data_IF_907511169170
#
_entry.id   IF_907511169170
#
_cell.length_a   1.000
_cell.length_b   1.000
_cell.length_c   1.000
_cell.angle_alpha   90.00
_cell.angle_beta   90.00
_cell.angle_gamma   90.00
#
_symmetry.space_group_name_H-M   'P 1'
#
loop_
_entity.id
_entity.type
_entity.pdbx_description
1 polymer ?
#
# COMPACT_ATOMS: atom_id res chain seq x y z
N UNK A 1 -9.48 -6.24 39.38
CA UNK A 1 -9.38 -5.72 38.39
C UNK A 1 -8.82 -6.59 36.84
N UNK A 2 -9.49 -6.77 35.93
CA UNK A 2 -9.33 -7.32 34.60
C UNK A 2 -8.85 -6.49 33.84
N UNK A 3 -7.23 -6.79 33.93
CA UNK A 3 -6.05 -6.62 32.71
C UNK A 3 -6.96 -7.49 31.85
N UNK A 4 -7.12 -6.40 30.70
CA UNK A 4 -7.05 -6.92 29.15
C UNK A 4 -6.31 -7.65 29.15
N UNK A 5 -6.47 -8.86 27.89
CA UNK A 5 -5.51 -10.00 27.97
C UNK A 5 -4.78 -8.97 27.09
N UNK A 6 -2.73 -9.39 27.25
CA UNK A 6 -1.90 -8.81 26.37
C UNK A 6 -2.50 -8.99 24.87
N UNK A 7 -2.64 -7.35 24.03
CA UNK A 7 -3.26 -7.71 22.54
C UNK A 7 -1.78 -8.76 21.99
N UNK A 8 -1.06 -8.51 22.24
CA UNK A 8 0.49 -9.07 21.60
C UNK A 8 0.33 -10.28 22.23
N UNK A 9 -0.14 -11.10 22.90
CA UNK A 9 -0.27 -12.35 23.00
C UNK A 9 -1.40 -13.18 22.37
N UNK A 10 -1.99 -12.35 21.44
CA UNK A 10 -2.76 -12.77 20.44
C UNK A 10 -2.30 -12.46 18.74
N UNK A 11 -0.97 -12.05 18.63
CA UNK A 11 -0.11 -12.23 17.65
C UNK A 11 -0.03 -12.81 16.96
N UNK A 12 0.31 -13.64 15.88
CA UNK A 12 1.51 -14.49 15.91
C UNK A 12 2.67 -14.43 15.70
N UNK A 13 3.83 -15.49 16.14
CA UNK A 13 5.25 -14.91 16.46
C UNK A 13 6.09 -14.24 15.73
N UNK A 14 5.44 -13.83 14.56
CA UNK A 14 6.01 -13.26 13.22
C UNK A 14 5.45 -11.90 13.08
N UNK A 15 4.56 -11.70 13.73
CA UNK A 15 3.51 -10.10 13.62
C UNK A 15 4.07 -9.67 15.01
N UNK A 16 4.16 -10.67 16.12
CA UNK A 16 4.41 -9.73 17.50
C UNK A 16 6.13 -9.31 17.36
N UNK A 17 6.98 -10.21 16.26
CA UNK A 17 8.44 -9.62 16.77
C UNK A 17 8.42 -8.26 15.46
N UNK A 18 7.38 -8.58 14.61
CA UNK A 18 7.48 -7.55 13.59
C UNK A 18 7.01 -6.12 14.28
N UNK A 19 6.11 -6.34 15.29
CA UNK A 19 5.17 -4.79 15.95
C UNK A 19 6.37 -4.31 17.17
N UNK A 20 6.81 -5.51 17.60
CA UNK A 20 8.42 -4.87 18.30
C UNK A 20 9.56 -4.51 17.40
N UNK A 21 10.14 -4.63 16.71
CA UNK A 21 11.29 -4.12 16.02
C UNK A 21 10.20 -2.30 15.39
N UNK A 22 9.34 -2.52 14.98
CA UNK A 22 9.03 -1.14 14.84
C UNK A 22 8.52 -0.45 15.62
N UNK A 23 8.07 -0.67 16.95
CA UNK A 23 8.19 0.06 18.03
C UNK A 23 9.54 1.21 18.91
N UNK A 24 10.94 0.29 18.51
CA UNK A 24 11.88 0.12 18.48
C UNK A 24 12.81 1.26 17.60
N UNK A 25 11.71 1.13 16.10
CA UNK A 25 12.57 2.50 15.39
C UNK A 25 12.56 3.40 15.25
N UNK A 26 13.38 4.12 15.19
CA UNK A 26 13.54 5.76 15.51
C UNK A 26 12.72 6.42 14.39
N UNK A 27 11.84 6.40 13.78
CA UNK A 27 10.53 7.04 13.14
C UNK A 27 9.53 7.47 14.12
N UNK A 28 9.91 9.28 13.46
CA UNK A 28 8.71 9.91 14.11
C UNK A 28 7.17 9.79 14.19
N UNK A 29 6.40 9.96 14.96
CA UNK A 29 4.78 9.44 14.51
C UNK A 29 4.31 9.85 13.08
N UNK A 30 4.22 9.12 12.11
CA UNK A 30 3.64 9.78 11.04
C UNK A 30 2.52 11.29 11.49
N UNK A 31 1.79 11.37 11.85
CA UNK A 31 0.64 12.22 12.40
C UNK A 31 1.25 13.73 12.41
N UNK A 32 2.76 13.72 12.59
CA UNK A 32 3.47 14.51 13.02
C UNK A 32 4.05 15.24 11.97
N UNK A 33 3.91 14.34 10.54
CA UNK A 33 5.04 14.81 9.56
C UNK A 33 3.83 15.78 8.41
N UNK A 34 4.75 16.45 7.94
CA UNK A 34 3.56 17.01 6.50
C UNK A 34 3.26 15.55 5.76
N UNK A 35 1.82 15.80 4.80
CA UNK A 35 1.68 14.97 4.09
C UNK A 35 2.74 14.28 3.01
N UNK A 36 3.69 15.87 2.41
CA UNK A 36 4.31 15.02 1.65
C UNK A 36 5.73 14.26 2.71
N UNK A 37 6.09 14.49 3.71
CA UNK A 37 7.13 13.78 4.06
C UNK A 37 6.56 12.74 4.87
N UNK A 38 5.12 12.45 5.17
CA UNK A 38 4.38 11.03 5.34
C UNK A 38 4.13 10.09 4.25
N UNK A 39 3.91 10.35 2.54
CA UNK A 39 3.92 9.88 1.57
C UNK A 39 5.69 9.36 1.28
N UNK A 40 6.54 10.63 1.29
CA UNK A 40 7.90 9.91 0.85
C UNK A 40 8.40 8.72 1.92
N UNK A 41 8.27 9.17 3.11
CA UNK A 41 8.50 8.15 4.48
C UNK A 41 7.80 7.05 4.08
N UNK A 42 6.60 6.63 3.92
CA UNK A 42 6.11 5.73 3.58
C UNK A 42 6.23 5.07 2.47
N UNK A 43 6.39 5.39 1.36
CA UNK A 43 6.94 4.92 -0.19
C UNK A 43 8.40 3.93 0.24
N UNK A 44 9.30 4.87 0.77
CA UNK A 44 10.67 4.06 1.89
C UNK A 44 10.49 2.75 2.32
N UNK A 45 9.09 2.95 2.81
CA UNK A 45 8.86 1.72 3.38
C UNK A 45 8.28 0.23 3.18
N UNK A 46 7.83 0.54 1.95
CA UNK A 46 7.52 -0.35 1.15
C UNK A 46 8.52 -1.30 0.57
N UNK A 47 8.08 -2.80 0.10
CA UNK A 47 8.86 -3.61 0.15
C UNK A 47 9.56 -4.69 1.12
N UNK A 48 9.48 -3.92 2.31
CA UNK A 48 10.20 -4.72 3.74
C UNK A 48 9.02 -5.65 4.13
N UNK A 49 7.91 -6.23 3.60
CA UNK A 49 6.83 -7.21 3.97
C UNK A 49 6.42 -7.79 2.23
N UNK A 50 6.96 -7.13 1.69
CA UNK A 50 6.08 -7.39 0.23
C UNK A 50 6.65 -8.75 -0.43
N UNK A 51 5.77 -9.53 -0.89
CA UNK A 51 6.23 -10.72 -1.87
C UNK A 51 6.56 -10.30 -3.19
N UNK A 52 7.28 -11.36 -3.77
CA UNK A 52 7.97 -11.16 -5.11
C UNK A 52 6.66 -10.38 -6.04
N UNK A 53 7.08 -9.43 -6.82
CA UNK A 53 5.77 -8.94 -7.66
C UNK A 53 5.80 -9.80 -9.10
N UNK A 54 4.59 -10.50 -9.24
CA UNK A 54 4.02 -11.03 -10.51
C UNK A 54 4.48 -10.80 -11.61
N UNK A 55 4.49 -11.39 -12.64
CA UNK A 55 5.04 -11.16 -13.90
C UNK A 55 3.72 -11.18 -14.45
N UNK A 56 3.15 -10.00 -15.09
CA UNK A 56 2.44 -10.53 -15.96
C UNK A 56 2.20 -10.07 -17.43
N UNK A 57 1.30 -10.56 -18.55
CA UNK A 57 1.55 -10.04 -19.99
C UNK A 57 1.00 -9.17 -20.22
N UNK A 58 0.40 -8.12 -19.11
CA UNK A 58 0.02 -6.90 -19.17
C UNK A 58 0.01 -5.80 -18.26
N UNK A 59 1.32 -4.80 -18.58
CA UNK A 59 0.69 -3.73 -17.41
C UNK A 59 0.83 -2.34 -18.17
N UNK A 60 -0.01 -1.64 -18.06
CA UNK A 60 0.04 -0.26 -18.97
C UNK A 60 -0.44 0.81 -17.51
N UNK A 61 0.30 2.17 -18.12
CA UNK A 61 -0.04 3.00 -17.23
C UNK A 61 -0.78 3.93 -18.32
N UNK A 62 -2.15 4.21 -17.86
CA UNK A 62 -3.13 5.31 -17.86
C UNK A 62 -3.72 6.21 -17.28
N UNK A 63 -3.98 7.38 -18.40
CA UNK A 63 -4.19 8.65 -17.44
C UNK A 63 -5.83 8.79 -18.12
N UNK A 64 -6.92 8.72 -16.89
CA UNK A 64 -8.51 9.07 -17.23
C UNK A 64 -8.34 10.56 -16.91
N UNK A 65 -9.35 11.13 -17.70
CA UNK A 65 -9.65 12.47 -17.50
C UNK A 65 -10.90 12.27 -16.81
N UNK A 66 -10.90 13.52 -15.31
CA UNK A 66 -11.82 14.05 -14.91
C UNK A 66 -12.77 14.93 -14.76
N UNK A 67 -13.65 15.20 -14.41
CA UNK A 67 -14.56 15.87 -14.68
C UNK A 67 -14.13 17.43 -14.99
N UNK A 68 -13.44 18.03 -14.52
CA UNK A 68 -12.44 19.10 -13.82
C UNK A 68 -11.44 18.97 -15.27
N UNK A 69 -10.77 18.21 -15.43
CA UNK A 69 -9.98 17.82 -17.05
C UNK A 69 -8.86 17.55 -16.15
N UNK A 70 -8.52 17.29 -14.94
CA UNK A 70 -7.44 17.25 -14.28
C UNK A 70 -7.28 15.55 -14.91
N UNK A 71 -5.96 14.89 -15.11
CA UNK A 71 -5.67 13.46 -15.21
C UNK A 71 -4.99 12.88 -14.19
N UNK A 72 -5.95 11.67 -14.25
CA UNK A 72 -6.25 10.84 -12.97
C UNK A 72 -4.70 9.54 -13.80
N UNK A 73 -3.97 9.35 -12.94
CA UNK A 73 -2.87 8.30 -13.32
C UNK A 73 -4.01 7.09 -12.91
N UNK A 74 -3.58 6.31 -13.71
CA UNK A 74 -4.13 4.69 -13.32
C UNK A 74 -3.01 3.40 -13.67
N UNK A 75 -3.16 2.16 -13.19
CA UNK A 75 -2.76 1.03 -13.95
C UNK A 75 -3.08 0.28 -14.30
N UNK A 76 -3.36 -0.46 -15.58
CA UNK A 76 -3.76 -1.65 -15.85
C UNK A 76 -3.25 -2.68 -15.65
N UNK A 77 -3.36 -3.49 -15.03
CA UNK A 77 -2.82 -5.29 -14.95
C UNK A 77 -3.93 -6.17 -15.47
N UNK A 78 -3.24 -7.33 -16.13
CA UNK A 78 -4.44 -8.51 -16.54
C UNK A 78 -2.83 -9.21 -17.12
N UNK A 79 -3.78 -11.03 -16.79
CA UNK A 79 -2.99 -12.12 -17.05
C UNK A 79 -2.79 -12.32 -18.73
N UNK A 80 -3.91 -11.18 -19.71
CA UNK A 80 -3.23 -11.36 -20.52
C UNK A 80 -3.90 -10.42 -21.76
N UNK A 81 -3.90 -10.07 -23.16
CA UNK A 81 -4.70 -9.29 -23.65
C UNK A 81 -6.27 -8.92 -24.37
N UNK A 82 -6.43 -10.42 -23.70
CA UNK A 82 -7.73 -10.71 -24.56
C UNK A 82 -8.59 -9.88 -24.19
N UNK A 83 -9.83 -10.11 -25.37
CA UNK A 83 -11.27 -8.99 -25.06
C UNK A 83 -12.28 -9.66 -23.94
N UNK A 84 -13.02 -8.87 -23.41
CA UNK A 84 -13.86 -9.10 -22.87
C UNK A 84 -13.62 -9.76 -21.28
N UNK A 85 -12.34 -10.02 -20.68
CA UNK A 85 -12.02 -9.73 -19.45
C UNK A 85 -12.46 -8.58 -17.95
N UNK A 86 -13.38 -9.06 -17.48
CA UNK A 86 -14.16 -8.50 -15.83
C UNK A 86 -13.09 -7.44 -15.82
N UNK A 87 -13.37 -6.47 -15.40
CA UNK A 87 -12.67 -5.36 -14.66
C UNK A 87 -12.96 -5.00 -12.95
N UNK A 88 -11.27 -5.01 -12.53
CA UNK A 88 -11.87 -4.95 -10.86
C UNK A 88 -11.09 -3.47 -11.01
N UNK A 89 -11.48 -2.46 -10.21
CA UNK A 89 -11.33 -0.89 -9.84
C UNK A 89 -10.57 -1.04 -8.42
N UNK A 90 -9.44 -1.14 -8.06
CA UNK A 90 -8.42 -0.99 -7.07
C UNK A 90 -8.49 0.42 -6.83
N UNK A 91 -8.66 0.91 -5.52
CA UNK A 91 -8.05 2.21 -4.95
C UNK A 91 -7.12 2.06 -3.76
N UNK A 92 -6.03 2.36 -3.34
CA UNK A 92 -5.49 2.28 -2.42
C UNK A 92 -5.75 2.80 -1.29
N UNK A 93 -5.17 2.16 -0.49
CA UNK A 93 -5.29 2.44 1.14
C UNK A 93 -4.51 3.90 1.53
N UNK A 94 -4.39 4.01 2.42
CA UNK A 94 -3.50 4.94 3.17
C UNK A 94 -3.91 6.47 3.65
N UNK A 95 -4.91 6.42 4.06
CA UNK A 95 -6.06 7.63 4.78
C UNK A 95 -5.90 8.83 4.31
N UNK A 96 -6.24 8.39 2.48
CA UNK A 96 -6.42 9.66 1.61
C UNK A 96 -5.33 11.06 1.80
N UNK A 97 -3.86 10.06 2.56
CA UNK A 97 -2.56 10.82 2.63
C UNK A 97 -1.66 10.85 1.95
N UNK A 98 -1.63 9.53 2.08
CA UNK A 98 -0.08 8.64 1.64
C UNK A 98 -0.87 7.86 0.78
N UNK A 99 0.72 6.41 0.15
CA UNK A 99 0.22 5.45 -1.05
C UNK A 99 0.37 6.34 -2.58
N UNK A 100 0.29 5.68 -3.46
CA UNK A 100 0.45 6.01 -4.95
C UNK A 100 0.32 4.41 -5.42
N UNK A 101 -0.06 4.57 -6.69
CA UNK A 101 0.47 3.48 -7.67
C UNK A 101 1.42 2.47 -7.59
N UNK A 102 2.81 2.89 -7.18
CA UNK A 102 4.10 2.40 -7.34
C UNK A 102 3.76 1.56 -5.95
N UNK A 103 3.51 2.35 -4.57
CA UNK A 103 3.54 1.69 -3.21
C UNK A 103 2.36 0.29 -3.16
N UNK A 104 1.28 0.10 -3.88
CA UNK A 104 0.88 -1.08 -4.24
C UNK A 104 0.60 -1.57 -5.64
N UNK A 105 1.71 -1.72 -6.14
CA UNK A 105 2.09 -2.14 -7.61
C UNK A 105 1.96 -3.82 -7.53
N UNK A 106 2.72 -4.23 -6.36
CA UNK A 106 3.19 -5.22 -6.62
C UNK A 106 2.03 -6.12 -5.44
N UNK A 107 0.98 -5.30 -5.08
CA UNK A 107 -0.26 -6.54 -4.25
C UNK A 107 -1.27 -6.54 -5.95
N UNK A 108 -1.47 -5.40 -6.60
CA UNK A 108 -2.13 -5.25 -7.78
C UNK A 108 -1.69 -6.30 -8.49
#
# INVERSE_FOLDING_TARGET
MNHPPDIHARLTRAMRLLVERMAQAPHPPMHTLSAADATATYAKSIGVLDVPKPDLARVEDLHIPARDGFQLRARLVAPSHDAGLPVLLYTHGGGFTIGSIESHDTFC
#
